data_IF_669785461858
#
_entry.id   IF_669785461858
#
_cell.length_a   1.000
_cell.length_b   1.000
_cell.length_c   1.000
_cell.angle_alpha   90.00
_cell.angle_beta   90.00
_cell.angle_gamma   90.00
#
_symmetry.space_group_name_H-M   'P 1'
#
loop_
_entity.id
_entity.type
_entity.pdbx_description
1 polymer ?
#
# COMPACT_ATOMS: atom_id res chain seq x y z
N UNK A 1 40.82 -86.52 28.61
CA UNK A 1 41.37 -86.70 26.99
C UNK A 1 41.10 -85.04 26.92
N UNK A 2 42.26 -84.29 26.74
CA UNK A 2 43.08 -83.72 26.51
C UNK A 2 42.70 -82.69 24.98
N UNK A 3 43.04 -81.66 25.14
CA UNK A 3 43.88 -80.45 24.98
C UNK A 3 43.25 -79.21 24.50
N UNK A 4 43.65 -78.44 25.04
CA UNK A 4 44.24 -77.16 24.85
C UNK A 4 43.86 -76.54 23.53
N UNK A 5 44.29 -75.03 24.02
CA UNK A 5 44.83 -73.94 23.46
C UNK A 5 44.49 -73.16 22.48
N UNK A 6 44.86 -71.61 22.97
CA UNK A 6 45.34 -70.57 22.69
C UNK A 6 44.03 -69.28 22.00
N UNK A 7 44.07 -68.54 23.09
CA UNK A 7 44.54 -67.14 22.90
C UNK A 7 44.65 -66.37 21.20
N UNK A 8 44.33 -65.72 20.55
CA UNK A 8 45.08 -64.92 19.54
C UNK A 8 44.45 -63.57 19.74
N UNK A 9 44.89 -62.53 20.66
CA UNK A 9 44.12 -61.33 20.75
C UNK A 9 44.35 -60.46 19.44
N UNK A 10 43.88 -60.04 18.56
CA UNK A 10 44.25 -59.68 17.17
C UNK A 10 44.31 -58.09 17.21
N UNK A 11 44.74 -57.20 17.40
CA UNK A 11 44.86 -55.91 17.45
C UNK A 11 43.95 -55.03 16.06
N UNK A 12 42.74 -54.50 16.78
CA UNK A 12 42.21 -53.29 15.84
C UNK A 12 43.53 -51.92 15.60
N UNK A 13 43.43 -51.69 14.42
CA UNK A 13 44.28 -50.66 14.33
C UNK A 13 43.55 -49.14 14.43
N UNK A 14 43.68 -48.51 15.70
CA UNK A 14 43.97 -47.36 16.43
C UNK A 14 44.01 -46.08 15.24
N UNK A 15 43.55 -45.96 14.12
CA UNK A 15 43.85 -44.76 13.30
C UNK A 15 42.48 -44.76 12.17
N UNK A 16 41.42 -43.98 12.45
CA UNK A 16 40.19 -43.40 12.16
C UNK A 16 38.98 -42.75 12.81
N UNK A 17 39.36 -41.46 13.59
CA UNK A 17 38.93 -40.85 14.46
C UNK A 17 39.34 -39.56 14.62
N UNK A 18 39.54 -38.85 13.14
CA UNK A 18 40.29 -37.50 13.67
C UNK A 18 40.12 -36.71 11.99
N UNK A 19 39.04 -37.09 11.22
CA UNK A 19 38.23 -36.68 10.35
C UNK A 19 36.37 -35.67 10.68
N UNK A 20 36.28 -36.41 11.95
CA UNK A 20 34.60 -35.60 11.50
C UNK A 20 34.36 -34.75 12.50
N UNK A 21 35.18 -34.27 13.18
CA UNK A 21 34.90 -32.89 14.06
C UNK A 21 34.91 -31.29 13.79
N UNK A 22 35.06 -31.38 12.28
CA UNK A 22 34.72 -30.14 11.50
C UNK A 22 33.52 -29.71 10.86
N UNK A 23 32.45 -30.67 10.66
CA UNK A 23 31.51 -30.71 10.26
C UNK A 23 29.63 -29.72 10.95
N UNK A 24 30.20 -29.74 12.21
CA UNK A 24 28.71 -29.35 12.87
C UNK A 24 28.51 -27.80 13.15
N UNK A 25 29.87 -26.73 12.46
CA UNK A 25 30.21 -25.45 12.68
C UNK A 25 29.52 -24.52 11.65
N UNK A 26 29.27 -25.48 10.52
CA UNK A 26 29.12 -24.58 9.21
C UNK A 26 27.40 -24.60 8.74
N UNK A 27 26.96 -25.72 9.74
CA UNK A 27 25.58 -25.80 9.38
C UNK A 27 24.36 -24.86 10.30
N UNK A 28 25.22 -24.05 11.19
CA UNK A 28 23.95 -23.30 12.06
C UNK A 28 24.71 -21.95 11.33
N UNK A 29 25.69 -21.33 10.72
CA UNK A 29 25.89 -20.34 10.30
C UNK A 29 25.34 -19.98 8.82
N UNK A 30 24.71 -21.33 8.32
CA UNK A 30 23.66 -21.40 6.81
C UNK A 30 22.31 -20.80 7.54
N UNK A 31 21.97 -21.68 8.54
CA UNK A 31 20.66 -21.11 9.25
C UNK A 31 20.56 -19.63 9.44
N UNK A 32 21.61 -19.37 10.09
CA UNK A 32 21.81 -17.83 10.54
C UNK A 32 21.89 -16.90 9.42
N UNK A 33 22.09 -17.59 8.37
CA UNK A 33 22.15 -16.42 7.05
C UNK A 33 20.64 -16.32 6.23
N UNK A 34 20.09 -17.28 6.40
CA UNK A 34 18.69 -17.48 5.69
C UNK A 34 17.63 -16.67 6.58
N UNK A 35 18.56 -16.60 7.90
CA UNK A 35 17.25 -16.15 8.98
C UNK A 35 17.45 -14.55 8.56
N UNK A 36 17.98 -14.36 8.03
CA UNK A 36 18.38 -12.50 8.05
C UNK A 36 17.48 -12.05 6.52
N UNK A 37 17.01 -12.68 5.70
CA UNK A 37 16.76 -12.55 4.63
C UNK A 37 15.09 -12.30 4.69
N UNK A 38 14.59 -12.75 6.17
CA UNK A 38 13.30 -12.96 6.28
C UNK A 38 12.89 -11.65 6.97
N UNK A 39 13.50 -10.59 7.00
CA UNK A 39 13.82 -9.31 7.57
C UNK A 39 12.14 -8.62 5.72
N UNK A 40 11.26 -9.14 5.82
CA UNK A 40 10.26 -8.31 5.21
C UNK A 40 10.82 -7.12 4.81
N UNK A 41 10.40 -6.74 3.57
CA UNK A 41 10.81 -5.15 2.60
C UNK A 41 10.07 -4.27 3.70
N UNK A 42 10.68 -3.73 4.28
CA UNK A 42 10.55 -2.45 5.36
C UNK A 42 9.72 -1.90 4.62
N UNK A 43 10.31 -1.33 3.25
CA UNK A 43 8.98 0.02 2.53
C UNK A 43 7.69 -0.48 1.80
N UNK A 44 7.28 -1.43 2.11
CA UNK A 44 5.82 -1.95 1.67
C UNK A 44 5.04 -2.37 2.77
N UNK A 45 3.87 -1.08 3.42
CA UNK A 45 3.28 -1.12 4.33
C UNK A 45 1.48 -1.37 3.43
N UNK A 46 1.12 -2.62 4.27
CA UNK A 46 -0.26 -2.87 3.32
C UNK A 46 -0.67 -2.75 5.02
N UNK A 47 -2.15 -2.03 4.62
CA UNK A 47 -2.74 -1.63 5.13
C UNK A 47 -4.43 -2.54 5.52
N UNK A 48 -4.45 -3.46 5.59
CA UNK A 48 -6.19 -3.91 5.45
C UNK A 48 -7.20 -3.77 6.59
N UNK A 49 -8.38 -3.13 6.23
CA UNK A 49 -9.89 -2.73 6.93
C UNK A 49 -10.41 -2.71 6.11
N UNK A 50 -12.19 -2.42 6.75
CA UNK A 50 -13.02 -1.95 5.86
C UNK A 50 -13.32 -0.86 6.45
N UNK A 51 -13.34 0.31 5.56
CA UNK A 51 -13.00 1.55 5.43
C UNK A 51 -15.19 1.75 5.81
N UNK A 52 -15.26 2.29 6.77
CA UNK A 52 -16.99 2.43 6.57
C UNK A 52 -17.40 3.84 6.29
N UNK A 53 -16.72 4.21 5.27
CA UNK A 53 -17.17 5.65 5.06
C UNK A 53 -17.96 6.47 5.45
N UNK A 54 -16.84 6.80 6.88
CA UNK A 54 -16.87 7.72 7.81
C UNK A 54 -15.58 8.24 8.16
N UNK A 55 -15.52 9.87 7.99
CA UNK A 55 -14.63 10.54 8.29
C UNK A 55 -14.11 10.27 9.82
N UNK A 56 -12.84 10.11 10.15
CA UNK A 56 -12.59 10.62 11.20
C UNK A 56 -11.44 9.04 12.32
N UNK A 57 -11.71 9.10 13.29
CA UNK A 57 -10.86 8.54 14.24
C UNK A 57 -10.65 6.55 13.79
N UNK A 58 -11.46 5.97 12.60
CA UNK A 58 -11.07 4.79 12.55
C UNK A 58 -10.36 5.05 10.61
N UNK A 59 -10.32 6.26 10.30
CA UNK A 59 -9.61 6.33 8.83
C UNK A 59 -7.80 5.48 8.82
N UNK A 60 -7.79 4.32 7.72
CA UNK A 60 -6.66 4.09 8.02
C UNK A 60 -5.63 5.30 7.55
N UNK A 61 -4.14 5.40 8.75
CA UNK A 61 -3.13 6.02 8.57
C UNK A 61 -1.67 5.25 7.48
N UNK A 62 -1.48 5.67 6.47
CA UNK A 62 -0.85 5.32 5.41
C UNK A 62 0.58 5.89 5.01
N UNK A 63 1.18 5.56 5.57
CA UNK A 63 3.10 5.52 5.51
C UNK A 63 3.20 5.68 4.14
N UNK A 64 4.02 6.57 3.30
CA UNK A 64 4.81 6.45 1.92
C UNK A 64 5.40 7.66 2.07
N UNK A 65 7.00 6.54 1.75
CA UNK A 65 7.70 7.88 2.44
C UNK A 65 8.07 8.47 3.30
N UNK A 66 7.61 10.12 3.64
CA UNK A 66 8.24 10.73 4.61
C UNK A 66 6.57 11.07 5.13
N UNK A 67 5.47 10.89 4.10
CA UNK A 67 4.57 11.53 4.30
C UNK A 67 3.48 10.39 4.80
N UNK A 68 2.33 10.85 5.68
CA UNK A 68 1.02 9.96 6.02
C UNK A 68 0.12 10.75 5.19
N UNK A 69 -0.52 9.48 4.27
CA UNK A 69 -1.76 9.45 3.59
C UNK A 69 -3.06 9.08 4.40
N UNK A 70 -3.91 10.06 4.88
CA UNK A 70 -5.17 9.35 5.09
C UNK A 70 -6.44 9.19 3.84
N UNK A 71 -7.10 7.99 4.40
CA UNK A 71 -8.48 7.68 3.07
C UNK A 71 -9.02 8.30 3.86
N UNK A 72 -9.86 9.25 3.84
CA UNK A 72 -11.41 9.68 4.56
C UNK A 72 -12.89 9.15 4.46
N UNK A 73 -12.97 8.55 2.95
CA UNK A 73 -14.15 8.14 2.34
C UNK A 73 -13.64 8.08 0.86
N UNK A 74 -14.58 6.84 1.10
CA UNK A 74 -14.47 6.29 -0.65
C UNK A 74 -15.94 5.92 -1.59
N UNK A 75 -16.54 6.29 -2.29
CA UNK A 75 -17.54 5.89 -2.62
C UNK A 75 -18.10 6.17 -4.22
N UNK A 76 -19.02 5.64 -4.48
CA UNK A 76 -19.86 6.13 -6.01
C UNK A 76 -20.19 7.62 -6.13
N UNK A 77 -20.18 8.38 -6.90
CA UNK A 77 -20.70 9.73 -6.99
C UNK A 77 -22.09 9.75 -8.13
N UNK A 78 -22.94 10.40 -7.70
CA UNK A 78 -24.30 10.66 -9.01
C UNK A 78 -24.20 12.03 -9.40
N UNK A 79 -23.84 11.94 -10.67
CA UNK A 79 -24.00 13.49 -11.23
C UNK A 79 -25.01 14.03 -11.14
N UNK A 80 -25.83 13.35 -11.08
CA UNK A 80 -26.93 14.45 -10.49
C UNK A 80 -27.27 15.45 -8.67
N UNK A 81 -26.23 14.48 -8.02
CA UNK A 81 -26.78 15.20 -6.88
C UNK A 81 -25.32 16.11 -7.16
N UNK A 82 -26.02 17.46 -6.53
CA UNK A 82 -25.40 18.96 -6.50
C UNK A 82 -24.27 18.59 -5.67
N UNK A 83 -24.04 17.89 -4.90
CA UNK A 83 -22.67 17.63 -3.90
C UNK A 83 -21.59 16.88 -4.95
N UNK A 84 -21.94 15.84 -5.40
CA UNK A 84 -21.02 15.36 -6.25
C UNK A 84 -20.84 15.62 -7.61
N UNK A 85 -21.21 16.78 -8.08
CA UNK A 85 -21.37 17.67 -9.45
C UNK A 85 -20.73 18.11 -8.75
N UNK A 86 -20.50 18.73 -7.67
CA UNK A 86 -19.26 19.72 -7.30
C UNK A 86 -17.98 19.14 -7.45
N UNK A 87 -17.59 17.86 -7.30
CA UNK A 87 -16.62 17.19 -7.80
C UNK A 87 -15.89 16.87 -9.03
N UNK A 88 -16.41 16.83 -10.01
CA UNK A 88 -16.77 16.66 -10.89
C UNK A 88 -16.67 18.21 -11.73
N UNK A 89 -16.40 19.35 -11.25
CA UNK A 89 -16.66 20.41 -11.93
C UNK A 89 -15.56 20.79 -12.57
N UNK A 90 -15.16 21.59 -13.60
CA UNK A 90 -14.32 22.05 -14.29
C UNK A 90 -13.54 21.01 -15.51
N UNK A 91 -14.46 19.52 -15.40
CA UNK A 91 -13.81 18.25 -16.54
C UNK A 91 -14.48 18.76 -17.67
N UNK A 92 -13.77 18.52 -18.90
CA UNK A 92 -14.39 18.63 -20.08
C UNK A 92 -15.46 17.64 -20.34
N UNK A 93 -16.45 18.04 -21.82
CA UNK A 93 -17.14 17.03 -21.86
C UNK A 93 -16.63 15.86 -22.41
N UNK A 94 -15.79 15.20 -22.69
CA UNK A 94 -14.46 14.06 -23.16
C UNK A 94 -14.49 13.29 -21.88
N UNK A 95 -13.78 14.03 -20.46
CA UNK A 95 -13.59 13.68 -19.58
C UNK A 95 -14.69 12.82 -18.78
N UNK A 96 -16.05 13.81 -19.09
CA UNK A 96 -17.44 13.18 -18.10
C UNK A 96 -18.33 12.41 -18.84
N UNK A 97 -17.56 11.95 -19.83
CA UNK A 97 -17.99 11.02 -20.60
C UNK A 97 -17.63 9.49 -20.33
N UNK A 98 -18.60 8.57 -19.78
CA UNK A 98 -18.87 7.41 -19.33
C UNK A 98 -18.35 6.51 -20.54
N UNK A 99 -17.97 5.04 -20.43
CA UNK A 99 -17.96 4.07 -21.24
C UNK A 99 -19.49 3.30 -20.75
N UNK A 100 -20.20 2.57 -21.70
CA UNK A 100 -21.48 1.80 -21.19
C UNK A 100 -21.15 0.67 -19.76
N UNK A 101 -21.56 0.61 -18.88
CA UNK A 101 -20.77 0.04 -17.70
C UNK A 101 -19.82 0.58 -16.69
N UNK A 102 -19.60 1.58 -17.05
CA UNK A 102 -18.89 2.45 -16.74
C UNK A 102 -19.15 3.90 -15.45
N UNK A 103 -19.05 4.23 -14.28
CA UNK A 103 -19.51 5.43 -13.30
C UNK A 103 -18.07 5.91 -12.29
N UNK A 104 -18.80 7.34 -12.09
CA UNK A 104 -17.84 7.80 -11.35
C UNK A 104 -17.65 6.85 -9.47
N UNK A 105 -16.46 6.81 -9.45
CA UNK A 105 -16.13 6.44 -8.06
C UNK A 105 -14.97 7.73 -7.85
N UNK A 106 -15.38 7.70 -6.22
CA UNK A 106 -14.29 9.31 -5.40
C UNK A 106 -13.33 8.12 -4.71
N UNK A 107 -12.25 8.78 -4.29
CA UNK A 107 -11.28 8.65 -3.20
C UNK A 107 -11.06 10.20 -2.62
N UNK A 108 -11.45 10.43 -1.24
CA UNK A 108 -11.31 11.43 -0.41
C UNK A 108 -9.68 11.52 0.60
N UNK A 109 -8.97 12.20 0.30
CA UNK A 109 -7.76 12.19 1.04
C UNK A 109 -7.42 13.17 1.53
N UNK A 110 -6.75 12.73 2.89
CA UNK A 110 -5.49 13.69 2.90
C UNK A 110 -4.52 13.67 3.51
N UNK A 111 -3.03 14.54 3.28
CA UNK A 111 -1.53 14.09 3.55
C UNK A 111 -0.70 14.92 4.40
N UNK A 112 -0.07 14.25 5.04
CA UNK A 112 0.35 14.86 6.33
C UNK A 112 1.95 15.40 6.29
N UNK A 113 2.50 16.08 6.36
CA UNK A 113 4.24 15.93 6.60
C UNK A 113 4.28 16.63 7.60
N UNK A 114 4.64 15.23 8.27
CA UNK A 114 5.20 15.32 9.50
C UNK A 114 6.56 15.79 10.59
N UNK A 115 7.47 16.00 8.74
CA UNK A 115 9.19 16.16 8.97
C UNK A 115 9.03 17.54 9.26
N UNK A 116 10.31 18.06 9.16
CA UNK A 116 10.95 19.13 9.14
C UNK A 116 11.35 19.71 8.00
N UNK A 117 11.31 19.11 6.85
CA UNK A 117 11.57 19.24 5.03
C UNK A 117 10.36 19.36 4.38
N UNK A 118 10.24 19.88 2.89
CA UNK A 118 9.12 20.04 2.52
C UNK A 118 9.59 18.54 1.61
N UNK A 119 8.08 17.95 1.59
CA UNK A 119 8.03 16.61 0.18
C UNK A 119 6.93 16.92 -0.60
N UNK A 120 7.00 15.89 -1.80
CA UNK A 120 6.24 15.90 -2.98
C UNK A 120 5.35 14.64 -2.25
N UNK A 121 4.12 15.19 -2.51
CA UNK A 121 3.05 14.29 -2.44
C UNK A 121 2.55 13.40 -3.55
N UNK A 122 2.20 12.07 -3.47
CA UNK A 122 2.39 11.48 -4.90
C UNK A 122 1.07 11.45 -5.72
N UNK A 123 1.24 11.48 -6.81
CA UNK A 123 0.09 11.12 -7.53
C UNK A 123 -0.28 9.66 -8.45
N UNK A 124 1.06 8.87 -8.34
CA UNK A 124 0.52 7.48 -8.68
C UNK A 124 -0.36 6.95 -8.03
N UNK A 125 -1.30 6.89 -7.74
CA UNK A 125 -2.86 6.34 -7.49
C UNK A 125 -3.19 5.39 -7.90
N UNK A 126 -3.76 3.88 -7.33
CA UNK A 126 -3.92 3.09 -8.47
C UNK A 126 -5.25 1.99 -7.72
N UNK A 127 -6.79 2.35 -8.15
CA UNK A 127 -7.46 1.16 -7.59
C UNK A 127 -7.73 -0.07 -8.27
N UNK A 128 -7.73 -1.65 -7.67
CA UNK A 128 -7.84 -2.50 -8.22
C UNK A 128 -8.49 -3.59 -7.59
N UNK A 129 -9.68 -4.16 -8.38
CA UNK A 129 -10.33 -4.80 -7.64
C UNK A 129 -9.68 -6.26 -7.64
N UNK A 130 -10.53 -7.23 -7.43
CA UNK A 130 -10.09 -8.56 -7.13
C UNK A 130 -10.20 -9.68 -8.39
N UNK A 131 -10.46 -9.11 -9.42
CA UNK A 131 -9.86 -9.80 -10.58
C UNK A 131 -8.87 -9.00 -11.46
N UNK A 132 -8.24 -8.04 -10.82
CA UNK A 132 -6.92 -7.24 -11.24
C UNK A 132 -7.00 -6.17 -12.39
N UNK A 133 -8.64 -5.63 -12.77
CA UNK A 133 -9.10 -4.95 -13.51
C UNK A 133 -8.21 -3.24 -12.07
N UNK A 134 -7.61 -2.54 -12.90
CA UNK A 134 -6.74 -1.31 -12.61
C UNK A 134 -7.17 -0.16 -12.99
N UNK A 135 -7.78 0.45 -12.40
CA UNK A 135 -8.31 2.04 -12.79
C UNK A 135 -7.43 2.86 -12.11
N UNK A 136 -6.46 4.26 -13.18
CA UNK A 136 -5.63 5.30 -12.92
C UNK A 136 -7.28 6.74 -12.18
N UNK A 137 -6.56 7.23 -11.71
CA UNK A 137 -7.73 9.02 -11.68
C UNK A 137 -7.13 9.63 -12.39
N UNK A 138 -8.66 10.49 -12.86
CA UNK A 138 -8.85 11.28 -13.81
C UNK A 138 -8.44 12.58 -13.47
N UNK A 139 -7.86 13.25 -14.51
CA UNK A 139 -6.61 14.42 -14.17
C UNK A 139 -7.70 15.36 -13.57
N UNK A 140 -7.64 15.81 -12.60
CA UNK A 140 -8.65 17.12 -12.71
C UNK A 140 -8.27 18.63 -12.90
N UNK A 141 -9.49 19.50 -13.07
CA UNK A 141 -8.89 20.76 -14.22
C UNK A 141 -8.36 21.45 -12.98
N UNK A 142 -7.19 22.33 -13.13
CA UNK A 142 -7.00 23.64 -12.00
C UNK A 142 -7.72 24.34 -11.12
N UNK A 143 -9.25 24.62 -11.90
CA UNK A 143 -10.20 24.92 -11.71
C UNK A 143 -10.74 24.82 -10.39
N UNK A 144 -10.64 23.25 -10.27
CA UNK A 144 -11.82 22.45 -9.32
C UNK A 144 -10.60 22.42 -7.83
N UNK A 145 -11.62 23.11 -6.97
CA UNK A 145 -11.12 23.12 -5.49
C UNK A 145 -11.25 22.56 -4.56
N UNK A 146 -11.78 21.33 -4.88
CA UNK A 146 -11.59 19.62 -4.44
C UNK A 146 -11.02 18.67 -4.82
N UNK A 147 -10.44 19.08 -5.78
CA UNK A 147 -9.51 18.02 -6.83
C UNK A 147 -7.89 17.72 -6.24
N UNK A 148 -7.43 16.16 -6.06
CA UNK A 148 -6.40 16.06 -5.63
C UNK A 148 -5.74 16.25 -6.76
N UNK A 149 -4.10 17.00 -6.30
CA UNK A 149 -3.47 17.08 -7.55
C UNK A 149 -1.88 16.36 -7.51
N UNK A 150 -1.22 15.91 -5.85
CA UNK A 150 -0.34 16.14 -5.37
C UNK A 150 0.39 17.13 -4.98
N UNK A 151 1.21 17.54 -5.38
CA UNK A 151 2.35 18.82 -5.01
C UNK A 151 3.06 18.67 -3.72
N UNK A 152 4.02 20.10 -3.67
CA UNK A 152 4.87 20.29 -2.40
C UNK A 152 3.64 20.37 -1.13
N UNK A 153 3.80 19.38 -0.02
CA UNK A 153 3.94 19.16 1.24
C UNK A 153 4.73 20.20 2.19
N UNK A 154 4.39 21.23 2.60
CA UNK A 154 5.23 21.90 3.01
C UNK A 154 5.91 21.14 4.41
N UNK A 155 6.79 21.90 5.67
CA UNK A 155 7.07 20.73 6.75
C UNK A 155 6.04 21.37 7.84
N UNK A 156 5.72 20.28 8.33
CA UNK A 156 4.31 20.29 9.95
C UNK A 156 3.48 20.85 9.20
N UNK A 157 2.76 21.00 7.91
CA UNK A 157 1.60 21.29 6.93
C UNK A 157 0.81 19.39 6.69
N UNK A 158 -0.40 20.02 6.02
CA UNK A 158 -1.28 18.93 4.90
C UNK A 158 -1.48 19.70 4.08
N UNK A 159 -1.97 18.51 2.79
CA UNK A 159 -3.37 19.23 2.19
C UNK A 159 -4.37 18.08 2.14
N UNK A 160 -5.71 18.87 2.04
CA UNK A 160 -5.76 20.34 1.84
C UNK A 160 -5.01 20.90 2.90
N UNK A 161 -4.96 22.12 2.64
CA UNK A 161 -4.50 23.17 3.98
C UNK A 161 -5.64 23.74 4.61
N UNK A 162 -5.52 23.95 5.92
CA UNK A 162 -6.86 24.38 6.76
C UNK A 162 -7.69 25.09 6.58
N UNK A 163 -9.08 25.14 6.41
CA UNK A 163 -10.15 26.32 6.02
C UNK A 163 -9.99 26.21 4.80
N UNK A 164 -9.21 25.53 3.63
CA UNK A 164 -9.83 25.59 2.60
C UNK A 164 -11.62 25.25 2.20
N UNK A 165 -11.94 24.37 0.92
CA UNK A 165 -13.34 23.91 0.61
C UNK A 165 -13.21 22.54 0.57
N UNK A 166 -12.32 21.91 0.47
CA UNK A 166 -11.64 20.58 0.88
C UNK A 166 -11.43 20.06 2.29
N UNK A 167 -11.33 21.00 3.19
CA UNK A 167 -10.59 20.79 4.61
C UNK A 167 -11.73 20.72 5.40
N UNK A 168 -13.13 21.63 5.00
CA UNK A 168 -14.48 21.65 5.44
C UNK A 168 -15.79 20.77 4.80
N UNK A 169 -15.45 20.21 3.48
CA UNK A 169 -16.23 19.47 2.83
C UNK A 169 -16.58 18.36 3.80
N UNK A 170 -17.79 17.92 3.95
CA UNK A 170 -18.01 16.47 4.91
C UNK A 170 -17.40 15.13 4.40
N UNK A 171 -16.78 15.03 3.28
CA UNK A 171 -15.76 14.32 3.05
C UNK A 171 -14.55 14.49 3.80
N UNK A 172 -14.05 15.58 4.04
CA UNK A 172 -12.97 16.36 4.70
C UNK A 172 -11.41 15.77 4.10
N UNK A 173 -11.60 16.07 2.95
CA UNK A 173 -10.15 15.40 1.69
C UNK A 173 -10.29 16.29 0.52
N UNK A 174 -9.28 16.25 0.08
CA UNK A 174 -9.16 16.34 -1.45
C UNK A 174 -9.61 14.50 -2.10
N UNK A 175 -10.17 15.21 -3.02
CA UNK A 175 -11.07 13.88 -4.11
C UNK A 175 -10.11 13.75 -5.25
N UNK A 176 -9.83 12.02 -5.78
CA UNK A 176 -9.34 11.80 -6.66
C UNK A 176 -10.94 11.06 -7.30
N UNK A 177 -11.29 11.27 -8.76
CA UNK A 177 -11.89 10.53 -9.37
C UNK A 177 -11.45 9.38 -10.44
N UNK A 178 -12.13 8.15 -10.86
CA UNK A 178 -12.13 7.14 -11.43
C UNK A 178 -13.05 6.87 -12.20
N UNK A 179 -12.86 6.06 -13.06
CA UNK A 179 -14.11 5.56 -13.83
C UNK A 179 -13.83 4.22 -13.47
N UNK A 180 -14.74 3.56 -12.92
CA UNK A 180 -14.95 2.19 -12.62
C UNK A 180 -15.83 1.00 -13.05
N UNK A 181 -15.21 0.06 -13.59
CA UNK A 181 -16.60 -0.61 -14.18
C UNK A 181 -17.39 -1.05 -12.94
N UNK A 182 -18.51 -0.81 -13.37
CA UNK A 182 -19.98 -1.07 -12.22
C UNK A 182 -19.61 -2.64 -11.27
N UNK A 183 -19.29 -3.41 -12.39
CA UNK A 183 -19.02 -5.13 -12.07
C UNK A 183 -17.82 -5.10 -10.82
N UNK A 184 -16.91 -3.97 -10.77
CA UNK A 184 -15.94 -4.23 -10.14
C UNK A 184 -16.33 -3.76 -8.49
N UNK A 185 -17.44 -3.37 -8.41
CA UNK A 185 -18.25 -3.61 -6.61
C UNK A 185 -18.54 -4.75 -6.88
N UNK A 186 -18.84 -5.50 -7.41
CA UNK A 186 -19.36 -6.78 -7.31
C UNK A 186 -17.76 -7.93 -7.24
N UNK A 187 -16.99 -7.38 -7.30
CA UNK A 187 -15.09 -8.15 -6.98
C UNK A 187 -14.10 -7.19 -5.92
N UNK A 188 -14.91 -7.13 -4.53
CA UNK A 188 -14.24 -6.65 -3.43
C UNK A 188 -13.22 -7.19 -3.01
N UNK A 189 -12.64 -6.72 -1.98
CA UNK A 189 -12.45 -5.70 -1.99
C UNK A 189 -11.91 -4.52 -3.02
N UNK A 190 -12.19 -3.31 -3.43
CA UNK A 190 -11.50 -2.30 -4.24
C UNK A 190 -10.25 -2.20 -3.69
N UNK A 191 -9.16 -2.13 -3.99
CA UNK A 191 -7.53 -1.67 -3.33
C UNK A 191 -7.13 -0.54 -3.63
N UNK A 192 -6.91 0.31 -2.90
CA UNK A 192 -6.14 1.78 -3.04
C UNK A 192 -4.22 1.49 -2.89
N UNK A 193 -3.65 1.55 -4.06
CA UNK A 193 -1.90 1.52 -4.28
C UNK A 193 -1.66 2.67 -4.15
N UNK A 194 -1.06 3.04 -3.61
CA UNK A 194 0.01 4.78 -3.01
C UNK A 194 1.09 4.14 -3.56
N UNK A 195 1.85 5.07 -4.53
CA UNK A 195 3.56 4.99 -4.70
C UNK A 195 4.17 6.21 -4.46
N UNK A 196 5.60 6.33 -3.38
CA UNK A 196 5.94 7.07 -3.21
C UNK A 196 6.67 8.07 -4.94
N UNK A 197 6.35 9.07 -4.97
CA UNK A 197 7.36 9.95 -5.95
C UNK A 197 8.55 10.04 -6.38
N UNK A 198 9.30 10.03 -4.87
CA UNK A 198 11.02 9.63 -4.12
C UNK A 198 11.53 8.73 -4.51
N UNK A 199 10.65 7.89 -4.41
CA UNK A 199 11.25 6.38 -4.61
C UNK A 199 10.57 5.36 -4.19
N UNK A 200 10.17 4.63 -5.74
CA UNK A 200 9.14 3.82 -6.38
C UNK A 200 9.10 2.71 -5.44
N UNK A 201 10.04 2.16 -4.95
CA UNK A 201 10.26 0.97 -3.77
C UNK A 201 9.12 0.79 -2.66
N UNK A 202 8.97 2.28 -2.14
CA UNK A 202 7.94 2.93 -0.87
C UNK A 202 6.76 3.12 -1.27
N UNK A 203 5.81 1.97 -1.14
CA UNK A 203 4.39 1.81 -1.38
C UNK A 203 3.24 1.34 -0.18
N UNK A 204 2.27 2.33 -0.22
CA UNK A 204 1.28 1.33 0.83
C UNK A 204 -0.34 1.29 0.15
N UNK A 205 -0.90 0.25 0.75
CA UNK A 205 -2.48 -0.11 -0.17
C UNK A 205 -3.13 -0.06 1.17
N UNK A 206 -4.63 0.45 0.82
CA UNK A 206 -5.49 0.14 1.42
C UNK A 206 -6.73 -0.65 1.04
N UNK A 207 -7.46 -1.59 1.13
CA UNK A 207 -8.81 -1.60 1.06
C UNK A 207 -10.32 -0.74 1.23
N UNK A 208 -10.41 -0.34 0.36
CA UNK A 208 -11.63 0.59 0.46
C UNK A 208 -12.52 0.05 0.63
N UNK A 209 -14.05 0.66 1.60
CA UNK A 209 -15.12 0.36 1.31
C UNK A 209 -16.20 0.98 0.43
N UNK A 210 -17.13 0.27 -0.04
CA UNK A 210 -17.18 0.92 -1.06
C UNK A 210 -18.90 0.01 -0.67
#
# INVERSE_FOLDING_TARGET
MDIASRSQADRLPRRMISRLRKLPLVLPAVLAVLALSACGDSHTKVTTGTYAGESGANAPYLNVGPLVYEVQLSRELNPANSEDASYLQGLTPEQRKLEPGQEWFAVFMQVYNNTNQPHEAATSMTVTDTQENSYTPEPPPESNLFAYRGGTVLPKNQIPLPGTPADVDPAEGLVMLYKIQIVSLDNRPLELKIVDPENSAETASAELDV
#
